data_IF_631833831307
#
_entry.id   IF_631833831307
#
_cell.length_a   1.000
_cell.length_b   1.000
_cell.length_c   1.000
_cell.angle_alpha   90.00
_cell.angle_beta   90.00
_cell.angle_gamma   90.00
#
_symmetry.space_group_name_H-M   'P 1'
#
loop_
_entity.id
_entity.type
_entity.pdbx_description
1 polymer ?
#
# COMPACT_ATOMS: atom_id res chain seq x y z
N UNK A 1 10.67 -17.71 12.83
CA UNK A 1 10.23 -18.65 11.84
C UNK A 1 9.68 -18.01 11.17
N UNK A 2 9.60 -17.63 9.65
CA UNK A 2 8.91 -16.86 8.89
C UNK A 2 8.16 -18.20 8.88
N UNK A 3 6.60 -18.19 9.14
CA UNK A 3 6.12 -19.48 8.46
C UNK A 3 5.05 -18.49 7.19
N UNK A 4 5.84 -19.23 5.87
CA UNK A 4 5.33 -19.00 4.67
C UNK A 4 4.02 -19.49 4.70
N UNK A 5 2.50 -18.51 4.95
CA UNK A 5 2.00 -18.70 4.29
C UNK A 5 1.17 -18.88 2.97
N UNK A 6 0.36 -19.87 2.64
CA UNK A 6 0.04 -19.93 0.78
C UNK A 6 -1.44 -19.37 1.06
N UNK A 7 -1.40 -17.93 0.09
CA UNK A 7 -2.96 -17.74 0.35
C UNK A 7 -3.01 -17.44 -1.39
N UNK A 8 -4.54 -17.36 -1.68
CA UNK A 8 -4.49 -17.46 -3.24
C UNK A 8 -5.32 -16.16 -3.61
N UNK A 9 -4.32 -15.55 -4.37
CA UNK A 9 -4.10 -13.86 -4.29
C UNK A 9 -4.88 -13.64 -5.62
N UNK A 10 -5.68 -15.02 -6.74
CA UNK A 10 -6.40 -14.76 -7.73
C UNK A 10 -8.35 -14.89 -7.15
N UNK A 11 -8.16 -15.57 -6.05
CA UNK A 11 -9.58 -15.90 -5.05
C UNK A 11 -10.03 -14.46 -4.88
N UNK A 12 -8.84 -13.91 -3.96
CA UNK A 12 -8.64 -12.43 -3.08
C UNK A 12 -9.59 -11.29 -4.28
N UNK A 13 -8.19 -11.22 -5.09
CA UNK A 13 -8.72 -10.67 -6.42
C UNK A 13 -9.90 -10.78 -6.68
N UNK A 14 -10.28 -11.56 -6.87
CA UNK A 14 -11.59 -12.00 -7.84
C UNK A 14 -13.03 -11.58 -6.81
N UNK A 15 -12.71 -11.76 -5.11
CA UNK A 15 -13.48 -11.15 -4.03
C UNK A 15 -13.94 -9.62 -4.11
N UNK A 16 -12.82 -9.28 -4.12
CA UNK A 16 -12.11 -7.57 -4.52
C UNK A 16 -13.15 -6.98 -5.44
N UNK A 17 -13.14 -7.70 -6.79
CA UNK A 17 -13.63 -6.95 -7.96
C UNK A 17 -15.00 -7.17 -7.65
N UNK A 18 -15.47 -8.08 -7.13
CA UNK A 18 -17.19 -8.41 -6.66
C UNK A 18 -17.45 -7.36 -5.94
N UNK A 19 -16.45 -7.23 -4.55
CA UNK A 19 -17.16 -5.79 -3.78
C UNK A 19 -17.03 -4.52 -3.97
N UNK A 20 -16.15 -4.58 -5.08
CA UNK A 20 -16.30 -3.05 -5.96
C UNK A 20 -16.99 -3.29 -7.09
N UNK A 21 -17.83 -3.80 -8.15
CA UNK A 21 -18.51 -4.51 -8.56
C UNK A 21 -20.08 -3.89 -8.06
N UNK A 22 -20.44 -4.76 -6.57
CA UNK A 22 -21.73 -3.95 -6.19
C UNK A 22 -22.19 -2.25 -5.58
N UNK A 23 -20.57 -1.80 -5.39
CA UNK A 23 -20.57 -0.37 -5.55
C UNK A 23 -20.94 0.11 -6.87
N UNK A 24 -21.22 -0.47 -7.89
CA UNK A 24 -21.71 0.15 -9.07
C UNK A 24 -22.50 -0.45 -9.57
N UNK A 25 -23.63 0.58 -10.34
CA UNK A 25 -24.61 0.25 -11.25
C UNK A 25 -24.53 -1.30 -12.22
N UNK A 26 -23.59 -1.03 -12.44
CA UNK A 26 -23.08 -1.48 -13.71
C UNK A 26 -22.13 -2.53 -13.64
N UNK A 27 -21.65 -2.71 -12.52
CA UNK A 27 -20.31 -3.76 -11.82
C UNK A 27 -18.99 -3.14 -12.73
N UNK A 28 -19.20 -1.90 -13.64
CA UNK A 28 -17.44 -1.44 -13.46
C UNK A 28 -16.69 -1.31 -12.56
N UNK A 29 -15.52 -1.29 -13.03
CA UNK A 29 -14.03 -1.59 -11.76
C UNK A 29 -13.35 -0.41 -11.89
N UNK A 30 -13.52 -0.17 -13.39
CA UNK A 30 -12.29 1.11 -14.07
C UNK A 30 -12.14 2.36 -13.13
N UNK A 31 -13.23 2.74 -12.62
CA UNK A 31 -13.19 4.14 -11.82
C UNK A 31 -12.43 3.62 -10.88
N UNK A 32 -12.76 2.42 -10.13
CA UNK A 32 -11.91 2.53 -8.86
C UNK A 32 -10.35 1.70 -8.98
N UNK A 33 -9.93 1.04 -10.24
CA UNK A 33 -8.55 0.67 -10.47
C UNK A 33 -7.87 1.98 -10.77
N UNK A 34 -8.67 2.85 -10.90
CA UNK A 34 -8.01 4.28 -11.21
C UNK A 34 -7.41 5.25 -9.86
N UNK A 35 -8.74 5.10 -9.45
CA UNK A 35 -8.37 5.53 -8.07
C UNK A 35 -7.58 4.81 -7.01
N UNK A 36 -7.73 3.91 -6.74
CA UNK A 36 -6.50 2.77 -6.33
C UNK A 36 -5.45 3.11 -6.89
N UNK A 37 -5.01 2.92 -8.04
CA UNK A 37 -3.77 3.03 -8.82
C UNK A 37 -2.86 4.41 -8.05
N UNK A 38 -3.54 5.08 -8.21
CA UNK A 38 -2.80 6.75 -7.35
C UNK A 38 -2.93 6.45 -6.18
N UNK A 39 -4.14 6.00 -5.49
CA UNK A 39 -4.17 5.84 -3.96
C UNK A 39 -2.88 5.16 -3.31
N UNK A 40 -2.74 4.01 -4.07
CA UNK A 40 -1.86 3.08 -3.91
C UNK A 40 -0.14 3.71 -3.59
N UNK A 41 -0.07 3.45 -5.04
CA UNK A 41 1.37 4.33 -5.09
C UNK A 41 1.41 5.62 -4.35
N UNK A 42 0.60 6.61 -3.87
CA UNK A 42 0.45 7.70 -2.93
C UNK A 42 0.95 7.23 -1.55
N UNK A 43 0.30 6.60 -1.48
CA UNK A 43 0.62 5.53 0.23
C UNK A 43 1.81 5.40 0.06
N UNK A 44 2.30 4.46 -0.67
CA UNK A 44 4.06 4.14 -1.46
C UNK A 44 5.00 4.86 -0.69
N UNK A 45 4.69 6.10 -1.51
CA UNK A 45 5.37 7.29 -1.28
C UNK A 45 5.38 8.37 0.01
N UNK A 46 4.19 8.12 0.67
CA UNK A 46 4.07 8.46 1.82
C UNK A 46 5.15 7.88 3.04
N UNK A 47 4.44 6.52 2.64
CA UNK A 47 5.09 5.61 3.65
C UNK A 47 6.96 5.82 3.56
N UNK A 48 7.25 5.96 2.39
CA UNK A 48 8.50 6.52 2.22
C UNK A 48 9.34 7.33 2.88
N UNK A 49 8.66 8.40 2.94
CA UNK A 49 8.64 9.84 3.57
C UNK A 49 8.76 9.68 5.01
N UNK A 50 8.11 9.06 5.63
CA UNK A 50 7.84 8.59 6.93
C UNK A 50 9.26 7.32 7.36
N UNK A 51 9.32 6.57 6.75
CA UNK A 51 10.21 5.88 7.10
C UNK A 51 11.62 6.94 6.58
N UNK A 52 11.52 7.58 6.13
CA UNK A 52 12.99 8.28 6.09
C UNK A 52 13.07 9.55 7.04
N UNK A 53 11.67 10.14 7.49
CA UNK A 53 12.01 11.06 8.33
C UNK A 53 12.09 10.25 10.09
N UNK A 54 11.61 9.16 10.38
CA UNK A 54 11.72 8.36 11.14
C UNK A 54 13.16 8.07 11.23
N UNK A 55 14.09 7.47 10.62
CA UNK A 55 15.00 7.14 10.21
C UNK A 55 16.58 8.02 10.73
N UNK A 56 15.97 9.96 10.17
CA UNK A 56 16.86 10.18 10.27
C UNK A 56 16.64 11.15 11.07
N UNK A 57 15.15 11.28 11.96
CA UNK A 57 14.97 12.85 12.68
C UNK A 57 14.07 13.80 12.19
N UNK A 58 14.40 13.62 10.49
CA UNK A 58 13.99 14.89 9.82
C UNK A 58 12.61 15.55 9.81
N UNK A 59 12.14 16.40 9.51
CA UNK A 59 10.98 16.93 9.58
C UNK A 59 11.08 17.43 7.79
N UNK A 60 10.13 16.94 6.84
CA UNK A 60 10.07 17.54 5.62
C UNK A 60 8.48 18.51 5.65
N UNK A 61 8.88 19.54 4.71
CA UNK A 61 7.66 20.69 4.96
C UNK A 61 6.50 20.10 4.03
N UNK A 62 5.53 21.02 3.92
CA UNK A 62 4.64 20.59 2.63
C UNK A 62 4.85 20.76 1.47
N UNK A 63 5.45 21.52 1.35
CA UNK A 63 6.39 22.08 -0.17
C UNK A 63 7.40 21.30 -0.55
N UNK A 64 8.53 21.19 0.49
CA UNK A 64 9.45 19.67 -0.05
C UNK A 64 8.50 18.87 -0.22
N UNK A 65 7.61 18.04 0.52
CA UNK A 65 6.66 16.90 -0.07
C UNK A 65 6.19 17.18 -1.11
N UNK A 66 5.62 18.29 -1.43
CA UNK A 66 4.70 18.85 -2.91
C UNK A 66 5.89 18.48 -3.84
N UNK A 67 7.20 19.00 -3.76
CA UNK A 67 8.24 18.58 -5.09
C UNK A 67 8.56 17.34 -5.26
N UNK A 68 8.53 16.64 -4.10
CA UNK A 68 8.94 15.15 -4.13
C UNK A 68 7.52 14.28 -4.89
N UNK A 69 6.28 14.38 -4.55
CA UNK A 69 5.46 14.11 -4.95
C UNK A 69 5.31 14.03 -6.57
N UNK A 70 6.11 15.47 -6.62
CA UNK A 70 5.63 16.05 -8.55
C UNK A 70 6.66 14.97 -9.48
N UNK A 71 8.29 15.30 -8.37
CA UNK A 71 9.70 14.45 -9.14
C UNK A 71 8.74 12.99 -9.73
N UNK A 72 7.77 12.45 -8.44
CA UNK A 72 7.87 11.47 -8.84
C UNK A 72 6.70 10.83 -9.53
N UNK A 73 5.70 11.55 -9.70
CA UNK A 73 4.56 11.76 -10.65
C UNK A 73 4.80 11.72 -11.84
N UNK A 74 6.30 12.72 -12.25
CA UNK A 74 6.46 12.65 -13.90
C UNK A 74 7.72 11.87 -13.68
N UNK A 75 8.14 11.06 -13.05
CA UNK A 75 9.05 9.75 -12.69
C UNK A 75 8.17 8.37 -13.56
N UNK A 76 6.87 8.57 -13.26
CA UNK A 76 6.11 7.40 -12.62
C UNK A 76 5.06 7.89 -13.98
N UNK A 77 5.02 8.72 -14.65
CA UNK A 77 3.91 9.18 -15.99
C UNK A 77 2.11 8.86 -14.92
N UNK A 78 2.12 8.81 -14.08
CA UNK A 78 1.35 9.18 -12.88
C UNK A 78 0.82 9.86 -12.19
N UNK A 79 -0.38 10.03 -12.35
CA UNK A 79 -1.13 11.29 -11.13
C UNK A 79 -1.40 10.50 -9.82
N UNK A 80 -0.22 11.81 -8.73
CA UNK A 80 -0.54 10.83 -7.19
C UNK A 80 -1.33 11.94 -6.52
N UNK A 81 -1.87 12.09 -5.36
CA UNK A 81 -2.19 12.43 -4.13
C UNK A 81 -1.15 12.22 -2.79
N UNK A 82 -0.71 13.57 -2.67
CA UNK A 82 0.28 13.76 -1.15
C UNK A 82 -0.50 13.29 0.12
N UNK A 83 -2.26 13.24 -0.21
CA UNK A 83 -2.56 12.76 0.85
C UNK A 83 -3.50 11.33 0.95
N UNK A 84 -2.71 11.12 -0.07
CA UNK A 84 -3.43 9.32 -0.57
C UNK A 84 -2.57 7.91 0.93
N UNK A 85 -3.12 7.86 1.70
CA UNK A 85 -2.44 6.86 2.62
C UNK A 85 -3.26 5.63 3.09
N UNK A 86 -4.59 5.55 2.62
CA UNK A 86 -5.54 4.32 2.78
C UNK A 86 -6.11 3.84 1.69
N UNK A 87 -5.34 2.50 1.30
CA UNK A 87 -5.86 2.27 0.19
C UNK A 87 -7.14 0.80 0.48
N UNK A 88 -7.94 0.94 -0.71
CA UNK A 88 -9.04 0.13 -0.48
C UNK A 88 -8.84 -1.50 -0.09
N UNK A 89 -7.70 -2.05 -0.81
CA UNK A 89 -7.46 -3.26 -1.21
C UNK A 89 -7.10 -3.69 0.88
N UNK A 90 -6.05 -2.87 1.42
CA UNK A 90 -5.92 -3.10 2.80
C UNK A 90 -7.59 -3.06 3.18
N UNK A 91 -8.15 -2.28 3.38
CA UNK A 91 -9.64 -2.22 4.05
C UNK A 91 -10.18 -3.68 3.97
N UNK A 92 -10.43 -4.15 2.72
CA UNK A 92 -11.48 -4.81 2.06
C UNK A 92 -10.29 -5.94 2.78
N UNK A 93 -8.99 -6.65 2.73
CA UNK A 93 -8.40 -7.83 3.43
C UNK A 93 -8.97 -7.47 5.02
N UNK A 94 -9.03 -6.44 5.52
CA UNK A 94 -9.56 -6.44 6.88
C UNK A 94 -10.56 -7.11 7.98
N UNK A 95 -11.54 -7.14 6.67
CA UNK A 95 -12.86 -7.89 6.82
C UNK A 95 -13.07 -9.15 5.91
N UNK A 96 -12.51 -9.01 5.32
CA UNK A 96 -12.00 -10.68 4.50
C UNK A 96 -12.44 -11.67 4.96
N UNK A 97 -13.35 -12.92 5.08
CA UNK A 97 -13.15 -13.88 5.65
C UNK A 97 -12.55 -14.70 5.58
N UNK A 98 -12.10 -15.15 3.58
CA UNK A 98 -11.08 -15.88 3.41
C UNK A 98 -9.82 -15.61 4.06
N UNK A 99 -9.44 -14.22 3.97
CA UNK A 99 -8.50 -13.69 4.44
C UNK A 99 -7.81 -14.25 5.72
N UNK A 100 -9.05 -13.62 6.66
CA UNK A 100 -9.18 -13.43 8.25
C UNK A 100 -8.80 -15.27 8.63
N UNK A 101 -9.46 -16.32 7.50
CA UNK A 101 -9.30 -17.35 8.03
C UNK A 101 -7.80 -17.62 8.15
N UNK A 102 -6.87 -17.45 7.35
CA UNK A 102 -5.60 -17.74 6.88
C UNK A 102 -4.60 -16.64 8.17
N UNK A 103 -5.18 -15.47 8.56
CA UNK A 103 -4.78 -14.84 9.86
C UNK A 103 -4.85 -15.69 10.58
N UNK A 104 -6.12 -16.38 11.07
CA UNK A 104 -5.97 -17.48 12.07
C UNK A 104 -4.96 -18.80 12.20
N UNK A 105 -5.19 -19.28 11.30
CA UNK A 105 -4.41 -20.40 10.75
C UNK A 105 -2.76 -20.46 10.90
N UNK A 106 -2.55 -18.76 10.58
CA UNK A 106 -0.71 -18.12 10.58
C UNK A 106 -0.78 -17.80 12.34
N UNK A 107 -1.70 -17.50 13.04
CA UNK A 107 -1.56 -17.27 14.59
C UNK A 107 -1.61 -18.66 15.59
N UNK A 108 -2.16 -19.72 15.07
CA UNK A 108 -2.46 -21.15 15.77
C UNK A 108 -3.00 -20.59 17.15
N UNK A 109 -2.90 -21.67 17.65
CA UNK A 109 -4.02 -21.92 19.06
C UNK A 109 -3.78 -20.80 19.66
N UNK A 110 -5.01 -19.93 20.80
CA UNK A 110 -5.02 -19.51 21.61
C UNK A 110 -4.00 -18.08 21.92
N UNK A 111 -3.89 -17.29 20.66
CA UNK A 111 -3.04 -15.88 20.53
C UNK A 111 -3.68 -15.07 20.88
N UNK A 112 -3.16 -14.00 21.96
CA UNK A 112 -4.12 -12.75 22.41
C UNK A 112 -4.10 -12.05 21.29
N UNK A 113 -5.08 -10.83 21.68
CA UNK A 113 -5.92 -10.26 21.35
C UNK A 113 -4.67 -9.21 19.87
N UNK A 114 -3.67 -8.53 20.56
CA UNK A 114 -2.62 -7.45 20.05
C UNK A 114 -1.47 -8.18 19.21
N UNK A 115 -1.09 -9.34 19.45
CA UNK A 115 -0.59 -10.50 18.65
C UNK A 115 -1.77 -10.83 16.97
N UNK A 116 -2.37 -11.01 17.56
CA UNK A 116 -3.50 -11.44 16.31
C UNK A 116 -3.98 -10.19 15.40
N UNK A 117 -3.89 -9.16 15.78
CA UNK A 117 -3.73 -7.94 15.25
C UNK A 117 -2.91 -7.41 14.61
N UNK A 118 -1.40 -7.58 15.33
CA UNK A 118 0.15 -7.46 14.70
C UNK A 118 -0.32 -8.07 13.49
N UNK A 119 -0.31 -9.38 13.72
CA UNK A 119 -0.22 -10.51 12.76
C UNK A 119 -1.18 -10.37 11.44
N UNK A 120 -2.15 -9.88 11.41
CA UNK A 120 -3.52 -9.59 10.77
C UNK A 120 -2.69 -8.20 9.95
N UNK A 121 -2.05 -7.23 10.68
CA UNK A 121 -1.71 -5.69 9.59
C UNK A 121 -0.57 -6.28 9.08
N UNK A 122 0.61 -7.26 9.09
CA UNK A 122 1.94 -7.28 8.62
C UNK A 122 1.04 -8.24 7.23
N UNK A 123 0.20 -9.16 7.72
CA UNK A 123 -0.21 -9.98 6.17
C UNK A 123 -1.07 -8.84 5.32
N UNK A 124 -1.77 -7.91 6.16
CA UNK A 124 -2.74 -6.86 5.10
C UNK A 124 -1.55 -6.15 4.48
N UNK A 125 -0.59 -5.93 4.92
CA UNK A 125 0.45 -5.19 3.83
C UNK A 125 1.26 -6.37 2.85
N UNK A 126 1.42 -7.42 3.43
CA UNK A 126 2.28 -8.17 2.27
C UNK A 126 1.35 -8.62 1.12
N UNK A 127 0.04 -8.71 1.49
CA UNK A 127 -1.11 -9.43 0.90
C UNK A 127 -1.66 -8.36 -0.29
N UNK A 128 -2.11 -6.96 0.55
CA UNK A 128 -2.14 -6.07 -0.12
C UNK A 128 -1.08 -5.82 -1.63
N UNK A 129 0.52 -5.52 -1.11
CA UNK A 129 1.48 -5.32 -2.04
C UNK A 129 1.40 -6.79 -2.96
N UNK A 130 1.01 -7.56 -2.77
CA UNK A 130 1.17 -8.76 -4.22
C UNK A 130 0.09 -8.66 -4.84
N UNK A 131 -1.71 -8.42 -4.49
CA UNK A 131 -2.33 -7.86 -4.90
C UNK A 131 -2.26 -6.74 -5.75
N UNK A 132 -1.73 -5.47 -5.61
CA UNK A 132 -1.09 -4.58 -6.49
C UNK A 132 -0.79 -5.27 -7.18
N UNK A 133 0.72 -5.37 -7.42
CA UNK A 133 1.85 -5.70 -8.24
C UNK A 133 1.50 -6.59 -9.27
N UNK A 134 0.07 -7.30 -8.84
CA UNK A 134 -0.25 -8.72 -9.52
C UNK A 134 -1.73 -7.97 -10.97
N UNK A 135 -2.13 -6.91 -10.59
CA UNK A 135 -3.28 -6.46 -11.07
C UNK A 135 -3.04 -5.07 -11.48
N UNK A 136 -2.39 -4.27 -11.04
CA UNK A 136 -1.71 -3.28 -11.51
C UNK A 136 -0.82 -2.50 -12.22
N UNK A 137 -0.06 -3.66 -12.60
CA UNK A 137 0.95 -3.80 -14.10
C UNK A 137 2.10 -2.77 -14.11
N UNK A 138 1.53 -1.26 -13.95
CA UNK A 138 2.99 -0.43 -13.79
C UNK A 138 4.16 -0.11 -13.47
N UNK A 139 4.17 -0.52 -12.22
CA UNK A 139 5.08 -0.25 -11.30
C UNK A 139 5.07 -1.33 -10.04
N UNK A 140 6.16 -1.93 -9.78
CA UNK A 140 6.74 -2.56 -8.71
C UNK A 140 6.47 -1.54 -7.06
N UNK A 141 5.99 -1.91 -6.35
CA UNK A 141 6.77 -1.23 -4.70
C UNK A 141 7.84 -0.92 -4.64
N UNK A 142 8.75 -1.82 -5.50
CA UNK A 142 10.14 -1.69 -4.79
C UNK A 142 10.59 -0.53 -6.04
N UNK A 143 10.25 -0.26 -7.19
CA UNK A 143 10.39 0.72 -7.88
C UNK A 143 10.35 2.01 -7.68
N UNK A 144 8.87 2.29 -7.33
CA UNK A 144 7.98 3.08 -6.47
C UNK A 144 9.65 3.88 -5.55
N UNK A 145 9.42 3.35 -4.45
CA UNK A 145 10.21 3.34 -2.88
C UNK A 145 11.75 3.61 -3.57
N UNK A 146 12.43 3.19 -4.38
CA UNK A 146 13.61 3.99 -5.27
C UNK A 146 13.43 5.37 -5.99
N UNK A 147 12.77 5.29 -6.50
CA UNK A 147 11.91 6.76 -7.39
C UNK A 147 12.17 7.73 -6.33
N UNK A 148 11.36 7.75 -4.85
CA UNK A 148 10.48 8.30 -3.83
C UNK A 148 11.89 8.35 -3.11
N UNK A 149 12.91 7.15 -3.00
CA UNK A 149 14.31 7.76 -2.27
C UNK A 149 15.02 8.76 -2.90
N UNK A 150 14.85 8.41 -4.53
CA UNK A 150 16.03 9.29 -5.37
C UNK A 150 15.45 10.98 -5.36
N UNK A 151 14.21 10.87 -5.51
CA UNK A 151 13.08 12.09 -5.04
C UNK A 151 13.81 13.07 -3.95
N UNK A 152 13.35 12.30 -2.74
CA UNK A 152 13.74 12.98 -1.48
C UNK A 152 15.42 12.87 -1.56
N UNK A 153 16.64 12.42 -2.02
CA UNK A 153 17.69 13.02 -2.02
C UNK A 153 18.07 14.29 -2.85
N UNK A 154 17.07 14.27 -3.67
CA UNK A 154 17.63 15.51 -4.66
C UNK A 154 16.59 16.43 -3.94
N UNK A 155 15.80 16.89 -3.53
CA UNK A 155 14.68 17.50 -2.57
C UNK A 155 14.92 17.73 -1.02
N UNK A 156 15.17 16.89 -0.52
CA UNK A 156 15.38 17.50 0.70
C UNK A 156 17.09 17.26 1.42
N UNK A 157 17.17 18.92 1.10
CA UNK A 157 18.96 19.13 1.44
C UNK A 157 18.90 19.12 2.65
N UNK A 158 20.44 18.73 2.98
CA UNK A 158 20.43 18.07 4.31
C UNK A 158 20.29 19.51 5.66
N UNK A 159 19.31 18.55 6.21
CA UNK A 159 18.66 19.68 6.58
C UNK A 159 18.81 18.83 8.12
N UNK A 160 20.38 18.59 8.70
CA UNK A 160 21.13 18.11 9.63
C UNK A 160 21.61 19.20 10.49
N UNK A 161 20.06 19.96 11.42
CA UNK A 161 20.52 20.67 12.42
C UNK A 161 21.25 20.13 13.65
#
# INVERSE_FOLDING_TARGET
>A
MQSNFVINHGKLTNQLLQAVAKQTRNGDTQQWFQQEQTTYISRTVNRTLDDYCRSNNSVISKETKGHIFRAVENALQQPLDMNGAQSSIGHFLQSNKYFNQKVDEQCGKRVDPITRFNTQTKMIEQVSQEIFERNFSGFKVSEIKAITQNAILEHVQDTRL
#
